data_IF_183187950541
#
_entry.id   IF_183187950541
#
_cell.length_a   1.000
_cell.length_b   1.000
_cell.length_c   1.000
_cell.angle_alpha   90.00
_cell.angle_beta   90.00
_cell.angle_gamma   90.00
#
_symmetry.space_group_name_H-M   'P 1'
#
loop_
_entity.id
_entity.type
_entity.pdbx_description
1 polymer ?
#
# COMPACT_ATOMS: atom_id res chain seq x y z
N UNK A 1 -0.61 3.47 24.42
CA UNK A 1 -0.16 3.28 23.18
C UNK A 1 0.89 1.91 22.99
N UNK A 2 0.47 1.32 22.09
CA UNK A 2 0.27 -0.49 22.15
C UNK A 2 1.55 -1.20 22.25
N UNK A 3 2.83 -0.35 21.69
CA UNK A 3 4.03 -0.56 22.27
C UNK A 3 4.72 -0.32 23.85
N UNK A 4 3.61 0.55 24.25
CA UNK A 4 4.19 0.48 25.93
C UNK A 4 3.03 0.45 26.52
N UNK A 5 2.29 -0.55 26.71
CA UNK A 5 1.29 -1.69 27.29
C UNK A 5 2.16 -2.36 27.93
N UNK A 6 1.08 -2.86 29.09
CA UNK A 6 1.17 -4.41 29.92
C UNK A 6 0.08 -5.45 29.42
N UNK A 7 0.37 -6.30 28.60
CA UNK A 7 1.58 -6.75 27.98
C UNK A 7 2.02 -5.86 26.73
N UNK A 8 2.99 -5.66 26.40
CA UNK A 8 3.08 -4.90 25.19
C UNK A 8 2.51 -5.71 23.80
N UNK A 9 2.32 -4.63 23.02
CA UNK A 9 1.46 -5.35 21.74
C UNK A 9 2.27 -4.89 20.25
N UNK A 10 2.16 -5.50 19.31
CA UNK A 10 2.03 -4.64 17.88
C UNK A 10 1.42 -3.57 17.75
N UNK A 11 1.30 -2.71 17.23
CA UNK A 11 0.42 -1.33 16.22
C UNK A 11 -0.53 -2.39 15.65
N UNK A 12 -1.86 -2.23 15.32
CA UNK A 12 -2.70 -2.56 14.17
C UNK A 12 -2.44 -2.21 12.88
N UNK A 13 -2.29 -3.49 12.25
CA UNK A 13 -2.21 -2.97 10.52
C UNK A 13 -3.00 -2.26 9.92
N UNK A 14 -2.55 -1.55 8.77
CA UNK A 14 -3.28 -0.63 8.04
C UNK A 14 -3.90 -0.94 7.59
N UNK A 15 -5.40 -0.73 7.50
CA UNK A 15 -6.52 -1.06 6.71
C UNK A 15 -7.18 -0.08 4.90
N UNK A 16 -6.08 0.23 4.99
CA UNK A 16 -5.92 1.41 3.86
C UNK A 16 -4.70 2.46 4.12
N UNK A 17 -4.97 3.25 2.72
CA UNK A 17 -4.15 4.84 3.30
C UNK A 17 -3.81 5.38 4.10
N UNK A 18 -2.78 5.97 4.45
CA UNK A 18 -2.29 6.82 5.71
C UNK A 18 -1.36 7.58 5.59
N UNK A 19 -1.31 8.79 5.52
CA UNK A 19 -0.29 9.96 5.46
C UNK A 19 0.02 10.36 6.94
N UNK A 20 1.28 11.14 6.94
CA UNK A 20 1.59 11.71 7.89
C UNK A 20 3.00 12.86 7.21
N UNK A 21 2.61 13.90 7.83
CA UNK A 21 3.35 14.88 7.29
C UNK A 21 4.20 15.60 8.44
N UNK A 22 5.78 15.90 8.30
CA UNK A 22 6.64 16.01 8.70
C UNK A 22 7.21 17.32 8.28
N UNK A 23 7.43 18.35 9.86
CA UNK A 23 8.07 19.30 9.59
C UNK A 23 9.39 19.54 9.97
N UNK A 24 10.20 18.97 9.21
CA UNK A 24 12.30 18.96 9.59
C UNK A 24 12.54 19.88 9.29
N UNK A 25 12.80 20.97 10.38
CA UNK A 25 13.32 22.41 10.93
C UNK A 25 15.68 21.93 11.00
N UNK A 26 16.07 22.41 9.55
CA UNK A 26 17.29 22.21 9.64
C UNK A 26 18.58 23.16 9.50
N UNK A 27 19.87 22.98 9.35
CA UNK A 27 20.69 23.92 9.01
C UNK A 27 21.39 23.26 7.55
N UNK A 28 20.69 24.03 6.76
CA UNK A 28 21.88 23.83 5.30
C UNK A 28 23.09 24.09 5.40
N UNK A 29 24.10 23.29 5.21
CA UNK A 29 25.61 23.12 5.06
C UNK A 29 25.57 24.28 3.76
N UNK A 30 24.88 24.87 2.93
CA UNK A 30 25.16 25.57 1.37
C UNK A 30 25.69 26.42 1.98
N UNK A 31 27.25 26.71 1.36
CA UNK A 31 28.69 27.72 2.24
C UNK A 31 27.87 29.26 1.76
N UNK A 32 26.91 29.43 0.96
CA UNK A 32 26.97 31.00 0.26
C UNK A 32 25.44 31.74 1.04
N UNK A 33 25.04 31.17 1.25
CA UNK A 33 23.59 31.87 1.56
C UNK A 33 23.48 31.40 3.67
N UNK A 34 24.51 31.09 4.18
CA UNK A 34 24.64 30.86 5.19
C UNK A 34 24.44 32.38 6.52
N UNK A 35 24.53 33.42 5.37
CA UNK A 35 24.72 34.83 6.46
C UNK A 35 23.00 35.51 6.01
N UNK A 36 21.92 34.84 5.07
CA UNK A 36 20.74 35.16 5.11
C UNK A 36 19.55 34.52 5.50
N UNK A 37 19.69 33.10 5.62
CA UNK A 37 18.95 31.97 6.41
C UNK A 37 19.58 30.95 7.06
N UNK A 38 19.74 31.11 8.96
CA UNK A 38 19.98 30.18 9.36
C UNK A 38 19.21 28.97 9.54
N UNK A 39 17.75 28.87 9.23
CA UNK A 39 17.09 27.06 9.54
C UNK A 39 16.43 27.69 7.87
N UNK A 40 16.60 26.46 7.53
CA UNK A 40 15.14 25.35 6.76
C UNK A 40 14.43 24.69 6.74
N UNK A 41 13.24 24.10 6.43
CA UNK A 41 12.12 23.36 6.60
C UNK A 41 12.10 22.43 5.87
N UNK A 42 11.94 21.30 5.46
CA UNK A 42 11.54 20.17 5.11
C UNK A 42 10.48 19.58 5.43
N UNK A 43 9.57 19.68 4.70
CA UNK A 43 8.41 19.11 4.74
C UNK A 43 7.85 17.72 3.79
N UNK A 44 8.45 16.60 4.45
CA UNK A 44 8.29 15.04 4.07
C UNK A 44 6.86 14.73 4.85
N UNK A 45 6.54 14.05 3.41
CA UNK A 45 4.95 13.63 3.70
C UNK A 45 5.70 11.84 3.31
N UNK A 46 4.91 10.88 4.37
CA UNK A 46 4.97 9.73 4.06
C UNK A 46 3.63 8.77 3.73
N UNK A 47 3.31 8.24 2.98
CA UNK A 47 2.05 7.77 2.63
C UNK A 47 2.61 6.08 2.90
N UNK A 48 1.64 5.59 3.61
CA UNK A 48 1.72 4.12 3.60
C UNK A 48 0.06 3.53 3.10
N UNK A 49 0.14 2.60 2.35
CA UNK A 49 -0.58 2.05 1.51
C UNK A 49 -0.73 0.70 1.35
N UNK A 50 -1.83 -0.33 1.10
CA UNK A 50 -1.60 -1.77 0.94
C UNK A 50 -0.93 -2.16 -0.46
N UNK A 51 0.17 -2.70 -0.54
CA UNK A 51 0.67 -2.89 -1.94
C UNK A 51 -0.18 -3.99 -2.95
N UNK A 52 -1.13 -4.44 -2.31
CA UNK A 52 -1.94 -5.66 -3.42
C UNK A 52 -2.34 -4.61 -4.11
N UNK A 53 -2.93 -3.35 -3.98
CA UNK A 53 -3.68 -2.56 -4.82
C UNK A 53 -2.76 -2.31 -6.00
N UNK A 54 -1.37 -2.90 -6.18
CA UNK A 54 -0.83 -2.36 -7.24
C UNK A 54 -0.72 -3.76 -8.42
N UNK A 55 -1.62 -4.45 -7.63
CA UNK A 55 -2.09 -5.96 -8.53
C UNK A 55 -2.69 -6.02 -9.51
N UNK A 56 -3.73 -4.91 -9.39
CA UNK A 56 -5.09 -4.37 -9.90
C UNK A 56 -3.94 -3.65 -11.22
N UNK A 57 -3.08 -3.39 -11.46
CA UNK A 57 -2.45 -2.11 -12.39
C UNK A 57 -2.77 -2.78 -13.80
N UNK A 58 -2.28 -4.35 -13.86
CA UNK A 58 -2.71 -4.46 -15.67
C UNK A 58 -4.03 -4.92 -15.77
N UNK A 59 -5.08 -4.32 -15.03
CA UNK A 59 -6.40 -4.51 -15.12
C UNK A 59 -7.19 -3.34 -16.22
N UNK A 60 -5.98 -2.05 -16.11
CA UNK A 60 -6.16 -0.85 -16.95
C UNK A 60 -6.34 -1.55 -18.48
N UNK A 61 -5.19 -2.30 -19.04
CA UNK A 61 -4.83 -2.83 -20.38
C UNK A 61 -5.86 -4.01 -20.81
N UNK A 62 -6.80 -4.55 -19.71
CA UNK A 62 -7.63 -5.58 -20.09
C UNK A 62 -9.10 -5.43 -19.95
N UNK A 63 -9.49 -6.06 -21.05
CA UNK A 63 -11.62 -6.17 -21.33
C UNK A 63 -11.77 -7.08 -20.01
N UNK A 64 -12.68 -7.70 -19.66
CA UNK A 64 -13.39 -8.31 -18.62
C UNK A 64 -13.20 -9.80 -18.80
N UNK A 65 -13.18 -10.15 -20.15
CA UNK A 65 -12.93 -11.49 -20.40
C UNK A 65 -11.49 -11.67 -20.51
N UNK A 66 -11.11 -10.74 -20.72
CA UNK A 66 -9.21 -11.26 -21.00
C UNK A 66 -8.61 -11.64 -19.26
N UNK A 67 -9.10 -10.38 -18.67
CA UNK A 67 -9.29 -10.90 -17.32
C UNK A 67 -9.48 -11.91 -16.30
N UNK A 68 -10.61 -12.39 -16.74
CA UNK A 68 -11.43 -13.71 -16.08
C UNK A 68 -10.61 -14.86 -17.09
N UNK A 69 -10.22 -15.05 -18.13
CA UNK A 69 -9.67 -15.95 -18.22
C UNK A 69 -8.03 -16.23 -17.64
N UNK A 70 -7.48 -14.87 -17.65
CA UNK A 70 -6.39 -14.89 -16.53
C UNK A 70 -6.73 -15.43 -15.28
N UNK A 71 -7.12 -15.11 -14.44
CA UNK A 71 -7.72 -15.59 -13.21
C UNK A 71 -8.13 -16.88 -12.47
N UNK A 72 -8.89 -17.56 -14.03
CA UNK A 72 -9.22 -18.69 -14.62
C UNK A 72 -7.93 -20.03 -14.09
N UNK A 73 -6.87 -19.37 -14.97
CA UNK A 73 -5.44 -20.08 -14.54
C UNK A 73 -4.87 -20.04 -13.43
N UNK A 74 -5.36 -18.97 -12.44
CA UNK A 74 -4.74 -19.00 -11.36
C UNK A 74 -5.06 -19.77 -10.16
N UNK A 75 -6.19 -20.59 -10.58
CA UNK A 75 -7.13 -21.71 -9.63
C UNK A 75 -6.40 -22.61 -9.48
N UNK A 76 -5.27 -22.47 -8.11
CA UNK A 76 -4.19 -23.56 -7.73
C UNK A 76 -5.26 -24.00 -6.40
N UNK A 77 -4.48 -24.80 -6.01
CA UNK A 77 -4.59 -25.52 -4.96
C UNK A 77 -5.91 -25.17 -4.10
N UNK A 78 -6.21 -24.61 -2.72
CA UNK A 78 -7.58 -24.31 -2.34
C UNK A 78 -8.37 -23.23 -2.95
N UNK A 79 -7.99 -22.41 -3.89
CA UNK A 79 -8.88 -21.63 -4.50
C UNK A 79 -10.13 -22.30 -5.89
N UNK A 80 -8.90 -23.26 -6.36
CA UNK A 80 -9.68 -24.26 -6.80
C UNK A 80 -10.69 -24.87 -6.61
N UNK A 81 -10.96 -25.46 -5.10
CA UNK A 81 -11.74 -26.35 -4.49
C UNK A 81 -12.98 -25.23 -4.05
N UNK A 82 -12.99 -24.19 -3.21
CA UNK A 82 -13.45 -23.29 -3.14
C UNK A 82 -14.43 -22.73 -4.05
N UNK A 83 -14.01 -22.71 -5.11
CA UNK A 83 -14.64 -21.98 -5.96
C UNK A 83 -15.54 -22.99 -6.93
N UNK A 84 -15.56 -24.25 -6.80
CA UNK A 84 -15.91 -25.58 -7.70
C UNK A 84 -17.53 -25.47 -7.38
N UNK A 85 -17.81 -24.83 -6.45
CA UNK A 85 -19.47 -25.12 -6.02
C UNK A 85 -19.90 -23.83 -7.04
N UNK A 86 -19.15 -22.52 -7.22
CA UNK A 86 -19.94 -21.26 -8.03
C UNK A 86 -19.48 -21.89 -9.60
N UNK A 87 -18.42 -22.35 -10.00
CA UNK A 87 -17.96 -22.52 -11.17
C UNK A 87 -19.23 -23.15 -12.09
N UNK A 88 -19.70 -24.42 -10.91
CA UNK A 88 -20.63 -24.99 -11.72
C UNK A 88 -21.92 -24.47 -11.79
N UNK A 89 -22.20 -23.63 -10.76
CA UNK A 89 -23.45 -22.62 -11.57
C UNK A 89 -23.99 -22.18 -12.21
N UNK A 90 -22.21 -21.27 -13.06
CA UNK A 90 -22.22 -20.63 -14.00
C UNK A 90 -21.79 -21.33 -15.47
N UNK A 91 -21.75 -22.72 -15.63
CA UNK A 91 -22.11 -23.60 -16.68
C UNK A 91 -23.52 -24.14 -17.09
N UNK A 92 -24.41 -22.93 -17.24
CA UNK A 92 -25.10 -23.08 -17.71
C UNK A 92 -25.98 -22.25 -18.88
#
# INVERSE_FOLDING_TARGET
AQLYGDPPAWPTPTRGVSEIRLALRFKSNDSLLRHFKDTSTLYLEIVDYPGEWLLDLPMLAQDYLSWSRQMTGLLNGQRGEWSAKWRMMCEG
#
